data_IF_122903652246
#
_entry.id   IF_122903652246
#
_cell.length_a   1.000
_cell.length_b   1.000
_cell.length_c   1.000
_cell.angle_alpha   90.00
_cell.angle_beta   90.00
_cell.angle_gamma   90.00
#
_symmetry.space_group_name_H-M   'P 1'
#
loop_
_entity.id
_entity.type
_entity.pdbx_description
1 polymer ?
#
# COMPACT_ATOMS: atom_id res chain seq x y z
N UNK A 1 -16.02 0.53 -0.64
CA UNK A 1 -16.27 2.09 -0.04
C UNK A 1 -17.11 3.18 -0.12
N UNK A 2 -17.83 3.83 0.73
CA UNK A 2 -18.36 5.30 0.23
C UNK A 2 -17.79 6.51 0.89
N UNK A 3 -17.86 7.74 0.30
CA UNK A 3 -17.99 9.14 0.98
C UNK A 3 -19.34 9.66 0.95
N UNK A 4 -19.60 10.52 1.81
CA UNK A 4 -20.90 10.79 2.23
C UNK A 4 -20.95 12.59 2.33
N UNK A 5 -21.43 13.38 1.49
CA UNK A 5 -20.93 14.99 1.77
C UNK A 5 -22.78 15.39 1.90
N UNK A 6 -22.67 16.50 3.33
CA UNK A 6 -24.01 17.56 3.10
C UNK A 6 -23.81 18.68 2.36
N UNK A 7 -24.97 18.47 0.83
CA UNK A 7 -24.76 19.80 0.59
C UNK A 7 -26.03 20.59 0.33
N UNK A 8 -26.73 21.54 0.60
CA UNK A 8 -27.55 22.42 1.11
C UNK A 8 -28.76 21.71 1.69
N UNK A 9 -28.38 20.70 2.94
CA UNK A 9 -29.41 20.20 3.88
C UNK A 9 -29.40 18.50 3.44
N UNK A 10 -28.82 18.58 2.09
CA UNK A 10 -29.18 17.10 1.55
C UNK A 10 -27.84 16.14 1.84
N UNK A 11 -27.92 15.14 1.95
CA UNK A 11 -26.59 14.28 2.10
C UNK A 11 -26.56 13.71 0.55
N UNK A 12 -25.24 13.20 -0.05
CA UNK A 12 -25.21 12.87 -1.26
C UNK A 12 -23.52 11.97 -1.27
N UNK A 13 -24.05 10.72 -1.58
CA UNK A 13 -23.21 9.74 -1.33
C UNK A 13 -22.39 9.20 -2.98
N UNK A 14 -21.29 9.02 -2.87
CA UNK A 14 -20.29 8.68 -3.58
C UNK A 14 -19.57 7.25 -3.32
N UNK A 15 -20.02 6.49 -4.57
CA UNK A 15 -19.13 5.42 -4.57
C UNK A 15 -17.36 5.55 -4.67
N UNK A 16 -16.50 5.19 -4.01
CA UNK A 16 -15.48 5.19 -3.77
C UNK A 16 -15.11 3.59 -4.70
N UNK A 17 -14.11 3.60 -5.68
CA UNK A 17 -13.89 2.26 -6.34
C UNK A 17 -12.47 1.64 -5.91
N UNK A 18 -12.71 0.60 -5.52
CA UNK A 18 -11.60 -0.54 -5.02
C UNK A 18 -10.52 -0.97 -5.80
N UNK A 19 -9.52 -0.62 -6.14
CA UNK A 19 -8.80 -0.81 -7.18
C UNK A 19 -7.84 -1.98 -7.00
N UNK A 20 -7.85 -2.73 -7.29
CA UNK A 20 -7.57 -4.40 -6.75
C UNK A 20 -6.41 -4.05 -7.64
N UNK A 21 -4.91 -4.54 -7.72
CA UNK A 21 -3.51 -4.64 -7.65
C UNK A 21 -3.51 -5.69 -8.20
N UNK A 22 -3.29 -6.36 -9.47
CA UNK A 22 -3.33 -7.62 -9.86
C UNK A 22 -1.76 -8.48 -9.63
N UNK A 23 -1.72 -8.56 -8.64
CA UNK A 23 -0.74 -9.55 -7.57
C UNK A 23 -0.28 -10.71 -7.87
N UNK A 24 0.04 -11.41 -9.17
CA UNK A 24 0.28 -12.51 -9.19
C UNK A 24 1.46 -13.33 -8.87
N UNK A 25 1.68 -14.14 -7.71
CA UNK A 25 3.38 -14.30 -7.85
C UNK A 25 3.62 -15.11 -8.83
N UNK A 26 4.20 -15.14 -9.99
CA UNK A 26 5.05 -15.72 -10.90
C UNK A 26 6.09 -16.37 -9.86
N UNK A 27 5.80 -17.64 -10.11
CA UNK A 27 7.09 -19.08 -9.40
C UNK A 27 7.84 -18.20 -8.76
N UNK A 28 7.43 -18.49 -6.85
CA UNK A 28 8.74 -18.12 -5.97
C UNK A 28 9.72 -19.66 -6.80
N UNK A 29 11.12 -18.76 -7.04
CA UNK A 29 12.05 -19.36 -7.10
C UNK A 29 12.39 -20.11 -5.48
N UNK A 30 13.43 -21.38 -6.23
CA UNK A 30 14.36 -22.03 -4.63
C UNK A 30 14.79 -21.20 -3.41
N UNK A 31 13.55 -20.89 -2.66
CA UNK A 31 13.91 -20.01 -1.76
C UNK A 31 13.23 -20.11 -0.79
N UNK A 32 13.14 -19.74 0.90
CA UNK A 32 12.29 -20.26 1.87
C UNK A 32 11.06 -19.90 1.75
N UNK A 33 9.99 -20.64 2.42
CA UNK A 33 8.61 -20.83 2.42
C UNK A 33 7.71 -19.64 2.29
N UNK A 34 8.17 -18.56 3.15
CA UNK A 34 7.91 -17.41 3.46
C UNK A 34 8.41 -15.83 2.05
N UNK A 35 8.98 -16.37 1.30
CA UNK A 35 9.62 -15.42 0.02
C UNK A 35 7.91 -14.94 -0.55
N UNK A 36 7.22 -15.43 -0.92
CA UNK A 36 6.18 -15.07 -1.89
C UNK A 36 5.25 -14.13 -0.66
N UNK A 37 5.07 -14.51 0.30
CA UNK A 37 4.21 -13.61 1.32
C UNK A 37 4.94 -12.16 1.24
N UNK A 38 6.14 -12.00 1.90
CA UNK A 38 7.46 -11.48 1.76
C UNK A 38 7.15 -10.30 0.43
N UNK A 39 7.26 -10.96 -1.05
CA UNK A 39 7.46 -10.20 -2.11
C UNK A 39 6.04 -9.68 -2.27
N UNK A 40 5.02 -10.35 -1.88
CA UNK A 40 3.46 -9.69 -2.19
C UNK A 40 3.50 -8.26 -1.43
N UNK A 41 4.07 -8.40 0.29
CA UNK A 41 3.41 -7.22 0.88
C UNK A 41 4.16 -6.31 0.60
N UNK A 42 5.86 -6.68 -0.22
CA UNK A 42 6.66 -5.46 -0.91
C UNK A 42 5.99 -4.81 -1.91
N UNK A 43 5.46 -5.60 -2.69
CA UNK A 43 4.92 -4.91 -3.62
C UNK A 43 3.68 -4.42 -3.52
N UNK A 44 2.93 -4.74 -2.38
CA UNK A 44 1.62 -3.87 -1.83
C UNK A 44 2.18 -2.36 -1.24
N UNK A 45 2.96 -2.38 -0.25
CA UNK A 45 3.81 -0.90 0.04
C UNK A 45 4.44 -0.49 -0.97
N UNK A 46 5.13 -0.68 -1.91
CA UNK A 46 5.67 0.11 -3.13
C UNK A 46 4.22 0.89 -3.79
N UNK A 47 3.27 -0.23 -4.21
CA UNK A 47 2.12 0.37 -4.71
C UNK A 47 1.81 1.73 -3.92
N UNK A 48 1.38 1.45 -2.83
CA UNK A 48 1.04 2.50 -1.87
C UNK A 48 1.57 3.94 -1.90
N UNK A 49 3.08 3.80 -1.75
CA UNK A 49 3.80 5.04 -2.43
C UNK A 49 3.51 5.73 -3.46
N UNK A 50 3.60 4.90 -4.64
CA UNK A 50 3.27 5.37 -6.30
C UNK A 50 1.94 5.60 -5.66
N UNK A 51 1.04 5.57 -5.50
CA UNK A 51 -0.21 6.10 -5.21
C UNK A 51 -0.22 7.32 -4.31
N UNK A 52 0.45 7.58 -3.32
CA UNK A 52 0.52 8.38 -2.45
C UNK A 52 0.88 9.59 -2.83
N UNK A 53 1.45 9.51 -3.91
CA UNK A 53 2.23 11.07 -4.81
C UNK A 53 1.19 11.66 -5.17
N UNK A 54 -0.28 11.09 -5.71
CA UNK A 54 -1.07 11.69 -6.66
C UNK A 54 -2.23 12.19 -5.84
N UNK A 55 -2.25 12.25 -4.18
CA UNK A 55 -2.54 12.79 -3.11
C UNK A 55 -2.56 14.42 -2.89
N UNK A 56 -3.43 15.14 -3.41
CA UNK A 56 -3.68 16.44 -3.79
C UNK A 56 -3.63 17.16 -1.98
N UNK A 57 -4.37 16.62 -1.09
CA UNK A 57 -4.22 17.20 0.16
C UNK A 57 -3.03 17.01 0.80
N UNK A 58 -2.00 17.78 1.36
CA UNK A 58 -0.64 17.18 2.26
C UNK A 58 -0.87 16.67 3.03
N UNK A 59 -1.93 17.14 4.35
CA UNK A 59 -2.09 16.34 5.12
C UNK A 59 -2.51 14.96 5.19
N UNK A 60 -3.07 14.60 4.23
CA UNK A 60 -3.95 13.33 4.08
C UNK A 60 -2.41 12.52 3.30
N UNK A 61 -1.72 13.01 2.31
CA UNK A 61 -0.71 12.61 2.08
C UNK A 61 0.52 12.19 2.71
N UNK A 62 0.89 13.31 3.89
CA UNK A 62 1.68 12.61 5.44
C UNK A 62 1.55 11.76 6.09
N UNK A 63 0.44 12.02 6.63
CA UNK A 63 -0.30 10.93 7.39
C UNK A 63 -0.09 9.06 6.72
N UNK A 64 -0.12 9.37 5.41
CA UNK A 64 -0.15 8.39 4.53
C UNK A 64 0.84 7.67 3.98
N UNK A 65 2.44 8.53 4.24
CA UNK A 65 3.62 9.15 4.15
C UNK A 65 4.43 8.35 4.89
N UNK A 66 4.09 8.24 6.31
CA UNK A 66 3.79 8.08 7.44
C UNK A 66 3.39 6.50 7.17
N UNK A 67 2.55 6.01 7.66
CA UNK A 67 2.22 4.79 7.40
C UNK A 67 3.06 3.60 6.50
N UNK A 68 3.47 3.93 5.34
CA UNK A 68 4.20 3.71 4.39
C UNK A 68 5.62 3.37 4.88
N UNK A 69 6.14 4.46 5.57
CA UNK A 69 7.53 3.94 6.41
C UNK A 69 7.39 2.72 7.36
N UNK A 70 6.34 2.79 7.80
CA UNK A 70 6.28 1.95 9.20
C UNK A 70 6.11 0.79 8.38
N UNK A 71 5.17 0.53 7.57
CA UNK A 71 4.61 -0.82 6.67
C UNK A 71 6.46 -1.27 6.17
N UNK A 72 7.29 -0.12 6.33
CA UNK A 72 8.62 -0.90 5.12
C UNK A 72 9.70 -1.02 6.29
N UNK A 73 9.62 -0.43 7.50
CA UNK A 73 10.24 -1.05 8.76
C UNK A 73 9.55 -2.18 9.37
N UNK A 74 8.28 -2.48 8.89
CA UNK A 74 7.74 -3.92 9.56
C UNK A 74 8.41 -5.23 8.52
N UNK A 75 8.34 -4.81 7.05
CA UNK A 75 9.30 -5.09 6.14
C UNK A 75 10.55 -5.30 6.19
N UNK A 76 11.04 -4.62 6.48
CA UNK A 76 13.03 -4.50 6.66
C UNK A 76 12.89 -5.85 8.09
N UNK A 77 12.19 -5.80 9.17
CA UNK A 77 12.47 -6.57 10.46
C UNK A 77 12.04 -7.93 9.86
N UNK A 78 11.57 -8.22 9.13
CA UNK A 78 11.30 -9.25 8.66
C UNK A 78 12.18 -10.29 7.82
N UNK A 79 13.27 -9.28 6.78
CA UNK A 79 13.95 -9.46 6.01
C UNK A 79 14.87 -9.83 6.38
N UNK A 80 15.09 -11.51 5.89
CA UNK A 80 16.25 -12.27 6.37
C UNK A 80 17.39 -11.96 6.45
N UNK A 81 18.55 -12.45 6.82
CA UNK A 81 20.31 -12.51 6.14
C UNK A 81 20.07 -12.81 4.21
N UNK A 82 20.31 -10.99 4.12
CA UNK A 82 20.96 -11.12 2.52
C UNK A 82 19.55 -10.55 1.26
N UNK A 83 18.36 -10.61 2.26
CA UNK A 83 17.71 -8.94 2.13
C UNK A 83 17.82 -8.17 1.82
N UNK A 84 18.55 -6.58 1.11
CA UNK A 84 18.58 -5.86 1.04
C UNK A 84 16.95 -5.02 -0.11
N UNK A 85 16.60 -3.71 0.79
CA UNK A 85 15.44 -3.32 0.42
C UNK A 85 15.66 -1.76 0.21
N UNK A 86 15.76 -1.15 -1.37
CA UNK A 86 16.01 0.15 -1.61
C UNK A 86 14.95 0.95 -2.16
N UNK A 87 14.93 1.84 -1.79
CA UNK A 87 13.03 2.79 -1.70
C UNK A 87 14.18 4.00 -2.75
#
# INVERSE_FOLDING_TARGET
MEICLTIEGKTHCYGIPEVLLPMTHWKPGPGPVNYPAFLQDAMIVASLRAESHKITDPAVRERLMTGYNEALQAIEKRAGPGVEIRA
#
